data_IF_693492650881
#
_entry.id   IF_693492650881
#
_cell.length_a   1.000
_cell.length_b   1.000
_cell.length_c   1.000
_cell.angle_alpha   90.00
_cell.angle_beta   90.00
_cell.angle_gamma   90.00
#
_symmetry.space_group_name_H-M   'P 1'
#
loop_
_entity.id
_entity.type
_entity.pdbx_description
1 polymer ?
#
# COMPACT_ATOMS: atom_id res chain seq x y z
N UNK A 1 12.80 22.14 -17.38
CA UNK A 1 12.95 21.03 -16.49
C UNK A 1 13.39 19.74 -17.25
N UNK A 2 14.38 18.10 -16.67
CA UNK A 2 14.76 17.65 -17.36
C UNK A 2 13.64 16.41 -17.70
N UNK A 3 14.19 15.48 -18.40
CA UNK A 3 12.82 14.83 -18.52
C UNK A 3 13.33 13.57 -17.21
N UNK A 4 12.16 12.79 -16.96
CA UNK A 4 12.57 11.52 -15.88
C UNK A 4 13.65 10.71 -16.29
N UNK A 5 13.93 9.81 -15.64
CA UNK A 5 15.06 9.27 -15.47
C UNK A 5 14.65 7.61 -16.24
N UNK A 6 15.20 6.53 -16.85
CA UNK A 6 14.96 6.12 -17.77
C UNK A 6 14.15 4.67 -16.87
N UNK A 7 14.91 4.62 -15.49
CA UNK A 7 14.24 3.99 -14.93
C UNK A 7 13.02 3.32 -14.13
N UNK A 8 12.67 5.38 -13.39
CA UNK A 8 11.52 5.82 -13.12
C UNK A 8 10.58 5.43 -14.58
N UNK A 9 10.59 4.99 -15.66
CA UNK A 9 9.45 5.08 -17.03
C UNK A 9 9.45 3.33 -16.90
N UNK A 10 10.47 2.50 -16.38
CA UNK A 10 10.27 0.84 -16.73
C UNK A 10 8.86 0.48 -16.23
N UNK A 11 8.52 0.90 -14.84
CA UNK A 11 7.20 0.68 -14.24
C UNK A 11 6.57 0.98 -15.16
N UNK A 12 5.93 1.90 -14.98
CA UNK A 12 4.84 2.91 -15.98
C UNK A 12 4.48 1.86 -17.10
N UNK A 13 5.40 1.65 -17.53
CA UNK A 13 5.99 0.39 -19.40
C UNK A 13 4.77 -0.57 -19.04
N UNK A 14 4.97 -1.44 -17.70
CA UNK A 14 4.90 -2.80 -17.63
C UNK A 14 3.50 -2.56 -17.07
N UNK A 15 2.91 -1.45 -16.24
CA UNK A 15 1.54 -1.21 -15.98
C UNK A 15 0.44 -0.88 -17.05
N UNK A 16 0.59 -0.08 -17.90
CA UNK A 16 0.20 0.22 -18.96
C UNK A 16 -0.22 -1.09 -20.44
N UNK A 17 1.12 -1.80 -20.36
CA UNK A 17 0.86 -3.19 -21.04
C UNK A 17 -0.23 -4.12 -20.57
N UNK A 18 -0.29 -4.17 -18.94
CA UNK A 18 -1.07 -4.91 -18.08
C UNK A 18 -2.74 -4.43 -18.54
N UNK A 19 -2.92 -3.19 -18.04
CA UNK A 19 -3.94 -2.58 -18.39
C UNK A 19 -4.61 -2.67 -19.42
N UNK A 20 -3.75 -2.74 -20.76
CA UNK A 20 -4.54 -2.91 -22.44
C UNK A 20 -4.66 -4.71 -22.37
N UNK A 21 -4.51 -5.65 -21.81
CA UNK A 21 -4.63 -6.88 -21.71
C UNK A 21 -3.48 -7.80 -22.42
N UNK A 22 -2.34 -7.40 -22.04
CA UNK A 22 -0.28 -7.89 -22.22
C UNK A 22 -0.04 -7.47 -23.14
N UNK A 23 -0.70 -6.57 -24.39
CA UNK A 23 0.50 -6.16 -25.17
C UNK A 23 -0.50 -4.80 -25.65
N UNK A 24 0.09 -3.85 -26.62
CA UNK A 24 0.12 -2.53 -26.86
C UNK A 24 0.82 -2.11 -27.71
N UNK A 25 0.41 -1.24 -28.96
CA UNK A 25 0.94 -0.58 -30.12
C UNK A 25 1.83 0.38 -29.42
N UNK A 26 3.36 0.76 -29.65
CA UNK A 26 4.03 1.59 -28.64
C UNK A 26 3.18 3.28 -29.35
N UNK A 27 2.64 3.15 -30.30
CA UNK A 27 2.18 4.91 -30.50
C UNK A 27 1.35 5.33 -29.53
N UNK A 28 0.51 4.23 -28.57
CA UNK A 28 -0.26 4.81 -27.67
C UNK A 28 0.12 4.43 -26.11
N UNK A 29 1.07 4.09 -25.84
CA UNK A 29 2.28 3.81 -24.55
C UNK A 29 2.93 5.30 -24.66
N UNK A 30 3.24 5.86 -25.61
CA UNK A 30 3.84 7.45 -25.86
C UNK A 30 3.00 8.08 -24.97
N UNK A 31 1.38 7.85 -25.76
CA UNK A 31 0.82 9.01 -24.83
C UNK A 31 0.23 8.79 -24.04
N UNK A 32 -0.09 7.67 -23.74
CA UNK A 32 -0.51 7.57 -22.10
C UNK A 32 0.51 7.33 -20.92
N UNK A 33 1.83 7.24 -21.33
CA UNK A 33 2.76 7.09 -20.34
C UNK A 33 3.07 8.36 -19.48
N UNK A 34 2.32 10.01 -20.12
CA UNK A 34 2.63 11.34 -20.18
C UNK A 34 1.87 11.22 -18.69
N UNK A 35 0.63 10.68 -18.36
CA UNK A 35 0.00 10.88 -17.42
C UNK A 35 0.63 10.62 -15.62
N UNK A 36 1.85 9.84 -16.05
CA UNK A 36 2.43 9.20 -14.81
C UNK A 36 3.88 10.06 -14.11
N UNK A 37 3.76 11.37 -14.97
CA UNK A 37 4.77 11.85 -15.07
C UNK A 37 4.27 13.63 -14.96
N UNK A 38 3.69 13.66 -13.96
CA UNK A 38 2.78 15.33 -13.73
C UNK A 38 4.18 16.35 -14.07
N UNK A 39 5.34 16.32 -14.09
CA UNK A 39 6.57 17.31 -14.30
C UNK A 39 6.66 17.99 -15.94
N UNK A 40 6.08 16.69 -16.53
CA UNK A 40 5.79 16.78 -18.15
C UNK A 40 4.47 17.48 -18.66
N UNK A 41 4.17 18.31 -19.34
CA UNK A 41 2.90 19.07 -19.77
C UNK A 41 3.02 18.83 -21.17
N UNK A 42 1.77 18.65 -22.06
CA UNK A 42 1.55 18.40 -22.62
C UNK A 42 1.98 19.34 -23.63
N UNK A 43 2.13 20.64 -23.45
CA UNK A 43 2.44 21.61 -24.44
C UNK A 43 4.14 21.56 -24.52
N UNK A 44 4.56 20.83 -23.87
CA UNK A 44 6.27 20.39 -23.84
C UNK A 44 6.52 19.69 -24.87
N UNK A 45 4.99 18.31 -25.16
CA UNK A 45 5.31 16.76 -26.15
C UNK A 45 5.36 17.09 -26.96
N UNK A 46 4.34 18.26 -27.60
CA UNK A 46 4.01 18.31 -29.04
C UNK A 46 5.04 19.22 -29.87
N UNK A 47 5.98 19.98 -28.82
CA UNK A 47 7.07 20.46 -29.39
C UNK A 47 8.27 19.34 -29.77
N UNK A 48 9.61 19.79 -30.58
CA UNK A 48 10.50 19.23 -30.39
C UNK A 48 10.93 18.48 -29.64
N UNK A 49 10.61 18.16 -28.13
CA UNK A 49 11.02 17.02 -27.20
C UNK A 49 10.05 15.86 -27.53
N UNK A 50 9.60 15.58 -28.18
CA UNK A 50 8.82 14.29 -28.99
C UNK A 50 9.73 13.47 -29.25
N UNK A 51 10.78 13.78 -29.57
CA UNK A 51 11.86 13.00 -30.38
C UNK A 51 12.63 12.14 -29.00
N UNK A 52 13.06 12.93 -28.04
CA UNK A 52 13.49 12.56 -26.86
C UNK A 52 13.17 12.00 -26.29
N UNK A 53 11.79 12.33 -26.01
CA UNK A 53 10.80 11.30 -24.73
C UNK A 53 10.25 10.21 -25.22
N UNK A 54 9.93 10.12 -26.67
CA UNK A 54 10.32 8.51 -27.21
C UNK A 54 11.76 7.87 -27.21
N UNK A 55 12.45 8.75 -27.37
CA UNK A 55 14.33 7.71 -26.87
C UNK A 55 14.47 7.95 -25.98
N UNK A 56 13.56 7.99 -24.50
CA UNK A 56 13.63 7.54 -22.71
C UNK A 56 13.13 6.88 -23.11
N UNK A 57 11.67 6.52 -23.79
CA UNK A 57 10.77 5.22 -23.68
C UNK A 57 11.53 4.11 -24.08
N UNK A 58 11.65 4.20 -25.23
CA UNK A 58 12.68 3.22 -26.31
C UNK A 58 13.99 2.70 -25.40
N UNK A 59 14.45 3.24 -24.73
CA UNK A 59 15.69 3.07 -23.97
C UNK A 59 15.08 1.99 -22.31
N UNK A 60 14.02 2.43 -21.63
CA UNK A 60 13.63 1.59 -20.67
C UNK A 60 13.07 0.73 -21.19
N UNK A 61 12.26 0.81 -23.22
CA UNK A 61 11.94 -0.61 -23.08
C UNK A 61 12.87 -1.67 -23.66
N UNK A 62 14.43 -0.83 -24.39
CA UNK A 62 14.98 -1.95 -24.14
C UNK A 62 15.72 -2.47 -22.64
N UNK A 63 15.78 -1.83 -21.89
CA UNK A 63 16.01 -2.52 -20.28
C UNK A 63 15.04 -3.49 -19.78
N UNK A 64 13.72 -3.03 -20.29
CA UNK A 64 12.68 -4.37 -19.83
C UNK A 64 12.58 -5.36 -20.84
N UNK A 65 13.22 -5.00 -21.84
CA UNK A 65 13.66 -6.73 -22.83
C UNK A 65 14.94 -6.98 -22.21
N UNK A 66 15.53 -6.73 -22.04
CA UNK A 66 16.90 -7.59 -21.80
C UNK A 66 16.70 -8.44 -20.28
N UNK A 67 15.81 -7.21 -19.48
CA UNK A 67 15.22 -8.08 -18.11
C UNK A 67 14.19 -9.36 -17.91
N UNK A 68 13.77 -9.50 -19.33
CA UNK A 68 12.80 -10.40 -20.11
C UNK A 68 11.59 -9.98 -19.48
N UNK A 69 11.62 -8.87 -18.87
CA UNK A 69 9.76 -8.75 -18.63
C UNK A 69 9.25 -7.94 -19.85
N UNK A 70 9.27 -7.88 -21.10
CA UNK A 70 8.15 -7.67 -22.49
C UNK A 70 9.71 -7.80 -23.37
N UNK A 71 8.58 -8.45 -24.57
CA UNK A 71 9.09 -8.59 -25.73
C UNK A 71 8.46 -7.37 -26.82
N UNK A 72 9.31 -7.01 -27.41
CA UNK A 72 9.42 -5.87 -28.77
C UNK A 72 9.03 -6.55 -29.77
N UNK A 73 7.91 -6.54 -30.33
CA UNK A 73 7.80 -7.19 -32.09
C UNK A 73 7.15 -5.54 -32.83
N UNK A 74 7.90 -5.16 -34.00
CA UNK A 74 6.96 -4.66 -34.66
C UNK A 74 6.32 -3.51 -34.48
N UNK A 75 6.34 -2.88 -33.92
CA UNK A 75 5.63 -1.84 -32.88
C UNK A 75 4.70 -1.98 -31.90
N UNK A 76 4.78 -3.55 -31.19
CA UNK A 76 3.87 -3.57 -30.70
C UNK A 76 4.91 -4.12 -29.44
N UNK A 77 4.69 -4.08 -28.39
CA UNK A 77 4.98 -4.68 -27.10
C UNK A 77 4.28 -5.17 -26.06
N UNK A 78 4.57 -6.69 -25.73
CA UNK A 78 3.95 -7.50 -25.25
C UNK A 78 4.62 -7.83 -23.62
N UNK A 79 3.86 -7.85 -22.67
CA UNK A 79 4.04 -8.08 -21.11
C UNK A 79 4.59 -9.12 -21.41
N UNK A 80 6.00 -9.73 -20.56
CA UNK A 80 5.88 -11.77 -20.24
C UNK A 80 5.48 -12.00 -18.79
N UNK A 81 5.29 -13.09 -18.73
CA UNK A 81 4.54 -13.35 -17.24
C UNK A 81 5.69 -12.83 -15.68
N UNK A 82 7.14 -12.75 -16.00
CA UNK A 82 8.05 -12.43 -15.66
C UNK A 82 7.59 -10.57 -15.23
N UNK A 83 7.42 -9.88 -16.44
CA UNK A 83 7.17 -8.45 -16.18
C UNK A 83 5.75 -8.25 -15.55
N UNK A 84 4.58 -9.33 -15.72
CA UNK A 84 3.46 -9.04 -14.92
C UNK A 84 3.70 -9.36 -13.29
N UNK A 85 4.64 -10.26 -12.81
CA UNK A 85 4.78 -10.55 -11.51
C UNK A 85 5.62 -9.40 -11.38
N UNK A 86 6.78 -9.15 -12.20
CA UNK A 86 7.00 -7.66 -11.60
C UNK A 86 6.06 -6.54 -10.97
N UNK A 87 5.80 -5.96 -12.14
CA UNK A 87 3.91 -4.86 -11.48
C UNK A 87 3.43 -5.99 -9.91
N UNK A 88 3.08 -6.66 -9.91
CA UNK A 88 2.40 -7.72 -8.94
C UNK A 88 3.82 -7.05 -7.84
N UNK A 89 4.90 -7.45 -7.88
CA UNK A 89 6.18 -7.51 -6.39
C UNK A 89 5.82 -6.01 -6.53
N UNK A 90 6.02 -4.77 -7.26
CA UNK A 90 5.91 -3.11 -6.95
C UNK A 90 4.81 -2.82 -6.64
N UNK A 91 3.33 -3.52 -7.36
CA UNK A 91 2.39 -3.06 -6.40
C UNK A 91 2.65 -3.97 -4.63
N UNK A 92 2.81 -4.70 -4.57
CA UNK A 92 3.51 -5.47 -3.65
C UNK A 92 4.69 -4.94 -3.30
N UNK A 93 5.61 -3.95 -3.48
CA UNK A 93 6.31 -2.81 -2.66
C UNK A 93 5.90 -2.37 -1.60
N UNK A 94 4.80 -2.64 -1.20
CA UNK A 94 4.08 -3.13 0.18
C UNK A 94 3.90 -4.15 0.69
N UNK A 95 4.02 -5.28 0.55
CA UNK A 95 3.92 -6.59 0.51
C UNK A 95 4.87 -7.55 0.74
N UNK A 96 6.22 -7.14 -0.32
CA UNK A 96 7.21 -7.86 -0.13
C UNK A 96 8.98 -7.16 0.49
N UNK A 97 8.25 -7.54 1.55
CA UNK A 97 10.23 -7.67 2.58
C UNK A 97 9.85 -9.23 2.71
N UNK A 98 11.16 -9.71 2.39
CA UNK A 98 11.71 -11.36 2.55
C UNK A 98 10.73 -12.16 3.84
N UNK A 99 10.03 -13.26 3.28
CA UNK A 99 9.36 -14.11 3.99
C UNK A 99 10.67 -14.81 4.97
N UNK A 100 11.29 -13.85 5.67
CA UNK A 100 12.08 -14.19 6.93
C UNK A 100 10.95 -15.45 7.43
N UNK A 101 11.28 -16.39 7.84
CA UNK A 101 10.43 -17.23 8.38
C UNK A 101 10.54 -16.64 10.38
N UNK A 102 9.97 -15.33 10.22
CA UNK A 102 10.02 -15.00 11.63
C UNK A 102 8.38 -15.44 12.42
N UNK A 103 8.86 -15.67 13.47
CA UNK A 103 7.90 -16.48 14.57
C UNK A 103 6.66 -15.82 14.63
N UNK A 104 5.86 -16.76 14.95
CA UNK A 104 4.35 -16.20 14.65
C UNK A 104 3.88 -15.05 15.96
N UNK A 105 3.35 -13.97 15.39
CA UNK A 105 2.98 -13.38 16.06
C UNK A 105 1.62 -13.66 17.13
N UNK A 106 1.85 -12.98 18.31
CA UNK A 106 1.15 -13.53 19.39
C UNK A 106 0.18 -11.50 19.59
N UNK A 107 -1.18 -11.65 20.19
CA UNK A 107 -2.08 -10.73 20.31
C UNK A 107 -1.40 -9.74 21.00
N UNK A 108 -0.79 -9.49 22.05
CA UNK A 108 0.52 -9.01 22.67
C UNK A 108 1.41 -8.21 21.51
N UNK A 109 2.25 -8.56 21.06
CA UNK A 109 2.93 -7.79 20.30
C UNK A 109 2.69 -7.13 18.82
N UNK A 110 1.10 -7.70 18.86
CA UNK A 110 0.44 -6.68 17.50
C UNK A 110 0.19 -5.75 18.27
N UNK A 111 -0.42 -5.32 19.43
CA UNK A 111 -1.18 -4.54 20.12
C UNK A 111 0.19 -3.79 20.63
N UNK A 112 1.11 -4.00 20.93
CA UNK A 112 2.56 -3.17 21.19
C UNK A 112 2.97 -3.08 20.19
N UNK A 113 3.42 -3.16 18.47
CA UNK A 113 3.54 -2.73 17.42
C UNK A 113 2.54 -1.37 16.94
N UNK A 114 1.12 -1.40 17.06
CA UNK A 114 0.46 -0.43 17.22
C UNK A 114 0.53 0.55 17.77
N UNK A 115 0.76 0.27 19.09
CA UNK A 115 1.41 1.68 19.87
C UNK A 115 2.60 2.46 19.55
N UNK A 116 3.55 1.82 19.13
CA UNK A 116 5.14 2.02 18.52
C UNK A 116 4.71 2.75 17.25
N UNK A 117 3.67 2.51 16.44
CA UNK A 117 2.97 2.71 14.65
C UNK A 117 2.59 4.15 15.08
N UNK A 118 1.51 4.23 16.49
CA UNK A 118 0.79 5.45 16.66
C UNK A 118 1.90 6.66 17.22
N UNK A 119 2.83 6.33 17.90
CA UNK A 119 3.71 7.08 18.57
C UNK A 119 4.82 7.57 17.17
N UNK A 120 5.07 7.25 16.57
CA UNK A 120 5.67 7.27 15.18
C UNK A 120 5.23 8.50 14.43
N UNK A 121 4.04 7.94 14.16
CA UNK A 121 3.24 8.85 13.58
C UNK A 121 2.61 10.14 14.62
N UNK A 122 2.97 10.39 15.70
CA UNK A 122 2.71 11.36 16.37
C UNK A 122 1.42 11.34 17.45
N UNK A 123 0.90 10.52 17.58
CA UNK A 123 -0.25 10.00 18.50
C UNK A 123 -0.24 9.36 19.54
N UNK A 124 -0.87 9.80 20.63
CA UNK A 124 -0.93 9.15 21.69
C UNK A 124 -1.76 7.88 21.84
N UNK A 125 -1.31 6.52 21.91
CA UNK A 125 -1.74 5.33 21.56
C UNK A 125 -1.47 4.27 22.68
N UNK A 126 -2.57 4.00 23.30
CA UNK A 126 -2.61 3.46 24.68
C UNK A 126 -3.72 1.97 23.94
N UNK A 127 -2.73 0.50 24.82
CA UNK A 127 -3.69 -0.51 24.82
C UNK A 127 -4.42 -0.76 25.98
N UNK A 128 -5.54 -1.70 25.89
CA UNK A 128 -6.56 -2.43 26.64
C UNK A 128 -7.25 -0.86 27.43
N UNK A 129 -7.80 -0.16 26.37
CA UNK A 129 -8.43 1.18 26.89
C UNK A 129 -10.14 0.51 26.43
N UNK A 130 -10.61 0.70 27.67
CA UNK A 130 -12.14 0.35 28.34
C UNK A 130 -12.40 -0.86 27.73
N UNK A 131 -12.90 -0.85 26.65
CA UNK A 131 -13.29 -2.52 26.24
C UNK A 131 -12.79 -2.92 24.51
N UNK A 132 -11.61 -1.90 24.34
CA UNK A 132 -10.99 -1.88 23.09
C UNK A 132 -9.66 -2.00 23.19
N UNK A 133 -8.86 -2.95 21.91
CA UNK A 133 -7.72 -3.51 22.23
C UNK A 133 -6.60 -2.60 22.26
N UNK A 134 -6.46 -1.83 21.13
CA UNK A 134 -5.79 -0.46 21.22
C UNK A 134 -6.63 0.59 20.88
N UNK A 135 -5.94 1.86 21.08
CA UNK A 135 -6.62 3.05 20.45
C UNK A 135 -5.20 4.28 20.21
N UNK A 136 -5.90 5.48 19.61
CA UNK A 136 -5.40 6.52 19.41
C UNK A 136 -5.80 7.43 19.46
N UNK A 137 -5.25 8.63 19.77
CA UNK A 137 -5.67 10.41 20.36
C UNK A 137 -4.29 10.87 19.78
N UNK A 138 -5.19 12.10 19.28
CA UNK A 138 -4.02 13.65 18.77
C UNK A 138 -3.09 13.27 20.53
N UNK A 139 -4.00 13.33 21.53
CA UNK A 139 -3.03 13.86 22.71
C UNK A 139 -3.58 13.15 23.71
N UNK A 140 -2.72 12.87 25.17
CA UNK A 140 -3.41 12.36 25.91
C UNK A 140 -4.81 13.20 26.74
N UNK A 141 -4.93 14.25 26.72
CA UNK A 141 -5.74 15.22 27.17
C UNK A 141 -7.31 15.11 26.02
N UNK A 142 -6.53 14.40 24.76
CA UNK A 142 -8.19 14.46 24.08
C UNK A 142 -9.29 13.71 24.43
N UNK A 143 -10.14 14.08 24.38
CA UNK A 143 -11.24 12.97 24.99
C UNK A 143 -12.15 12.55 23.93
N UNK A 144 -11.89 12.88 22.57
CA UNK A 144 -12.19 11.91 21.40
C UNK A 144 -11.19 11.28 21.03
N UNK A 145 -11.75 9.95 20.89
CA UNK A 145 -10.64 8.58 20.28
C UNK A 145 -10.44 9.07 18.39
N UNK A 146 -9.49 8.91 18.10
CA UNK A 146 -9.20 9.07 16.66
C UNK A 146 -9.67 7.67 15.96
N UNK A 147 -8.67 6.42 16.02
CA UNK A 147 -8.59 5.50 15.72
C UNK A 147 -8.86 4.00 16.93
N UNK A 148 -9.66 3.13 16.50
CA UNK A 148 -9.75 2.01 17.23
C UNK A 148 -9.64 0.62 16.55
N UNK A 149 -8.68 -0.29 17.35
CA UNK A 149 -7.93 -1.29 16.95
C UNK A 149 -8.63 -2.50 17.90
N UNK A 150 -9.09 -3.61 16.80
CA UNK A 150 -9.32 -5.02 17.49
C UNK A 150 -8.53 -5.93 16.89
N UNK A 151 -8.33 -6.44 17.65
CA UNK A 151 -7.32 -7.42 17.42
C UNK A 151 -7.30 -9.12 17.85
N UNK A 152 -7.90 -9.89 16.25
CA UNK A 152 -8.37 -11.04 16.39
C UNK A 152 -7.11 -12.08 16.10
N UNK A 153 -7.00 -13.11 16.67
CA UNK A 153 -6.33 -14.29 16.89
C UNK A 153 -6.73 -15.73 16.63
N UNK A 154 -7.61 -16.07 17.60
CA UNK A 154 -8.93 -16.87 17.62
C UNK A 154 -10.51 -16.60 18.07
N UNK A 155 -10.47 -15.07 18.31
CA UNK A 155 -11.52 -14.53 18.80
C UNK A 155 -13.04 -14.75 18.06
N UNK A 156 -14.09 -14.17 18.18
CA UNK A 156 -14.82 -13.98 17.49
C UNK A 156 -14.89 -12.86 16.52
N UNK A 157 -14.82 -12.45 15.50
CA UNK A 157 -14.94 -11.42 14.35
C UNK A 157 -15.79 -10.71 14.36
N UNK A 158 -17.58 -11.09 14.92
CA UNK A 158 -18.66 -10.38 14.78
C UNK A 158 -18.58 -9.92 16.16
N UNK A 159 -18.32 -10.28 17.06
CA UNK A 159 -17.89 -9.39 18.46
C UNK A 159 -17.14 -7.72 18.35
N UNK A 160 -16.10 -8.37 17.46
CA UNK A 160 -14.94 -7.24 17.28
C UNK A 160 -15.64 -6.31 16.20
N UNK A 161 -16.66 -6.74 14.65
CA UNK A 161 -16.97 -5.99 14.44
C UNK A 161 -18.13 -5.06 15.36
N UNK A 162 -18.94 -5.26 16.14
CA UNK A 162 -19.86 -4.69 16.67
C UNK A 162 -19.37 -3.72 17.79
N UNK A 163 -17.93 -3.81 18.06
CA UNK A 163 -17.79 -3.00 18.92
C UNK A 163 -17.10 -1.79 18.20
N UNK A 164 -16.08 -2.02 17.12
CA UNK A 164 -16.08 -0.97 15.99
C UNK A 164 -17.18 -0.19 15.45
N UNK A 165 -18.08 -0.59 15.14
CA UNK A 165 -19.27 -0.07 15.34
C UNK A 165 -20.23 0.60 15.43
N UNK A 166 -20.19 0.43 17.06
CA UNK A 166 -20.24 0.68 17.91
C UNK A 166 -19.73 2.68 18.38
N UNK A 167 -18.39 2.15 18.58
CA UNK A 167 -16.92 3.14 18.24
C UNK A 167 -17.50 4.18 17.07
N UNK A 168 -17.25 3.64 16.29
CA UNK A 168 -17.74 4.69 15.22
C UNK A 168 -19.21 5.70 15.47
N UNK A 169 -20.46 5.17 15.60
CA UNK A 169 -21.52 5.56 15.73
C UNK A 169 -21.47 6.79 16.76
N UNK A 170 -20.44 6.28 18.38
CA UNK A 170 -20.35 7.71 19.12
C UNK A 170 -19.71 8.13 19.11
N UNK A 171 -18.47 8.28 18.52
CA UNK A 171 -17.29 9.24 18.36
C UNK A 171 -16.68 9.73 16.88
N UNK A 172 -17.43 8.64 16.01
CA UNK A 172 -16.85 8.86 14.35
C UNK A 172 -15.56 8.61 14.28
N UNK A 173 -14.77 7.55 14.85
CA UNK A 173 -13.32 6.62 15.58
C UNK A 173 -13.03 6.28 13.74
N UNK A 174 -11.92 5.89 13.42
CA UNK A 174 -11.52 4.98 11.99
C UNK A 174 -11.50 3.68 13.18
N UNK A 175 -12.21 2.80 12.40
CA UNK A 175 -11.99 1.60 12.75
C UNK A 175 -11.05 0.40 12.24
N UNK A 176 -10.46 -0.12 12.91
CA UNK A 176 -9.28 -1.08 12.58
C UNK A 176 -9.97 -2.50 12.78
N UNK A 177 -10.03 -3.32 12.28
CA UNK A 177 -9.58 -4.88 12.37
C UNK A 177 -8.30 -5.76 11.97
N UNK A 178 -8.06 -6.55 13.29
CA UNK A 178 -6.52 -7.17 13.04
C UNK A 178 -6.47 -8.22 13.07
N UNK A 179 -6.05 -9.28 11.56
CA UNK A 179 -6.22 -10.38 11.51
C UNK A 179 -5.34 -11.53 11.82
N UNK A 180 -4.55 -12.81 12.95
CA UNK A 180 -3.95 -13.74 12.50
C UNK A 180 -3.78 -14.41 11.19
N UNK A 181 -5.08 -14.42 10.37
CA UNK A 181 -5.04 -15.56 9.14
C UNK A 181 -5.73 -14.73 8.11
N UNK A 182 -5.10 -15.58 7.12
CA UNK A 182 -6.24 -15.26 5.69
C UNK A 182 -7.48 -16.03 5.56
N UNK A 183 -7.81 -16.71 6.62
CA UNK A 183 -9.23 -17.46 6.61
C UNK A 183 -9.86 -16.60 7.01
N UNK A 184 -9.87 -16.56 8.21
CA UNK A 184 -10.00 -15.04 9.14
C UNK A 184 -10.60 -14.03 8.00
N UNK A 185 -9.86 -13.22 7.28
CA UNK A 185 -9.59 -12.60 6.66
C UNK A 185 -11.43 -12.35 5.91
N UNK A 186 -11.06 -13.94 4.86
CA UNK A 186 -12.37 -14.28 4.34
C UNK A 186 -14.03 -13.91 5.21
N UNK A 187 -13.94 -14.44 6.85
CA UNK A 187 -15.16 -14.78 7.26
C UNK A 187 -15.47 -12.82 7.93
N UNK A 188 -14.37 -12.48 7.96
CA UNK A 188 -14.87 -10.59 8.21
C UNK A 188 -15.37 -10.23 6.83
N UNK A 189 -14.94 -10.41 5.59
CA UNK A 189 -15.63 -9.99 4.13
C UNK A 189 -16.88 -10.48 4.24
N UNK A 190 -16.87 -11.93 4.63
CA UNK A 190 -18.43 -11.52 4.41
C UNK A 190 -19.28 -11.28 5.40
N UNK A 191 -18.86 -10.94 6.95
CA UNK A 191 -19.72 -10.71 7.91
C UNK A 191 -19.83 -8.82 7.65
N UNK A 192 -18.68 -8.43 6.63
CA UNK A 192 -18.85 -6.78 6.38
C UNK A 192 -20.08 -6.81 5.19
N UNK A 193 -20.28 -7.83 4.01
CA UNK A 193 -21.09 -7.99 3.17
C UNK A 193 -22.53 -8.19 3.80
N UNK A 194 -22.81 -8.78 4.70
CA UNK A 194 -23.72 -9.44 5.40
C UNK A 194 -24.45 -8.24 6.43
N UNK A 195 -24.21 -9.17 7.88
CA UNK A 195 -24.93 -8.57 8.93
C UNK A 195 -24.17 -6.56 8.95
N UNK A 196 -22.80 -6.55 8.68
CA UNK A 196 -21.80 -5.16 8.94
C UNK A 196 -21.76 -4.24 7.91
N UNK A 197 -22.85 -4.37 6.74
CA UNK A 197 -23.06 -3.92 5.87
C UNK A 197 -22.77 -2.22 5.35
N UNK A 198 -23.35 -1.39 6.78
CA UNK A 198 -23.57 0.07 6.98
C UNK A 198 -21.80 0.49 7.32
N UNK A 199 -21.23 -0.45 7.91
CA UNK A 199 -20.04 0.03 8.18
C UNK A 199 -18.57 -0.49 7.36
N UNK A 200 -18.90 -1.31 6.06
CA UNK A 200 -18.26 -1.68 5.46
C UNK A 200 -17.15 -0.95 4.39
N UNK A 201 -17.37 -0.07 4.07
CA UNK A 201 -16.74 1.60 3.49
C UNK A 201 -16.03 2.16 4.45
N UNK A 202 -16.12 1.70 5.98
CA UNK A 202 -15.61 2.45 7.00
C UNK A 202 -14.49 1.86 7.50
N UNK A 203 -14.65 0.35 7.44
CA UNK A 203 -13.68 -0.62 8.59
C UNK A 203 -12.65 -0.82 7.88
N UNK A 204 -11.59 -0.92 8.15
CA UNK A 204 -10.25 -1.14 7.55
C UNK A 204 -9.85 -2.77 8.17
N UNK A 205 -9.50 -3.14 7.17
CA UNK A 205 -9.26 -4.64 8.21
C UNK A 205 -7.81 -5.32 7.72
N UNK A 206 -6.76 -5.52 8.17
CA UNK A 206 -5.26 -5.12 8.29
C UNK A 206 -4.97 -6.77 8.86
N UNK A 207 -4.10 -7.13 8.38
CA UNK A 207 -3.72 -8.47 8.96
C UNK A 207 -2.30 -8.47 10.12
N UNK A 208 -1.80 -9.47 10.65
CA UNK A 208 -0.40 -9.11 11.06
C UNK A 208 0.47 -8.69 10.67
N UNK A 209 0.58 -9.60 9.40
CA UNK A 209 1.93 -9.50 8.98
C UNK A 209 2.34 -7.96 8.14
N UNK A 210 0.82 -7.58 8.03
CA UNK A 210 0.69 -6.01 7.28
C UNK A 210 1.15 -5.10 8.73
N UNK A 211 0.86 -5.04 9.91
CA UNK A 211 1.01 -4.41 10.53
C UNK A 211 2.97 -4.33 11.37
N UNK A 212 2.92 -5.86 11.46
CA UNK A 212 4.52 -6.32 11.34
C UNK A 212 4.86 -5.17 10.46
N UNK A 213 5.03 -5.42 8.88
CA UNK A 213 5.60 -4.41 7.84
C UNK A 213 5.40 -3.13 8.02
N UNK A 214 4.54 -2.51 8.50
CA UNK A 214 4.41 -1.08 8.58
C UNK A 214 5.38 -1.07 9.66
N UNK A 215 5.52 -1.48 11.08
CA UNK A 215 6.05 -1.27 12.23
C UNK A 215 7.66 -1.38 11.67
N UNK A 216 7.80 -2.24 11.12
CA UNK A 216 9.58 -2.31 10.86
C UNK A 216 9.55 -1.02 9.86
N UNK A 217 9.15 -1.05 8.47
CA UNK A 217 9.33 -0.23 7.57
C UNK A 217 9.36 1.37 8.36
N UNK A 218 8.17 1.62 9.41
CA UNK A 218 8.66 2.94 10.27
C UNK A 218 9.56 3.19 11.37
N UNK A 219 9.82 2.28 12.06
CA UNK A 219 10.76 2.32 12.37
C UNK A 219 12.51 2.71 12.14
N UNK A 220 12.77 1.58 10.63
CA UNK A 220 13.54 2.30 10.05
C UNK A 220 13.44 3.57 9.82
N UNK A 221 12.31 4.10 9.19
CA UNK A 221 12.56 5.62 8.99
C UNK A 221 12.70 6.50 10.01
N UNK A 222 12.11 6.00 10.83
CA UNK A 222 12.14 6.72 12.62
C UNK A 222 13.86 7.14 12.83
N UNK A 223 14.73 5.93 13.01
CA UNK A 223 16.25 5.87 13.11
C UNK A 223 16.75 6.44 11.88
N UNK A 224 16.47 6.96 10.78
CA UNK A 224 17.01 7.76 9.75
C UNK A 224 16.67 9.14 10.37
N UNK A 225 15.30 9.47 10.48
CA UNK A 225 14.71 11.11 11.22
C UNK A 225 15.62 11.19 12.06
N UNK A 226 15.81 10.81 13.19
CA UNK A 226 16.84 10.98 14.37
C UNK A 226 17.99 11.71 14.10
N UNK A 227 18.79 10.98 12.57
CA UNK A 227 20.04 11.79 12.46
C UNK A 227 20.02 13.07 11.95
N UNK A 228 18.69 13.52 11.55
CA UNK A 228 18.24 14.97 10.87
C UNK A 228 17.92 16.00 12.11
N UNK A 229 17.87 15.30 12.90
CA UNK A 229 16.77 16.08 14.27
C UNK A 229 18.10 16.28 15.21
N UNK A 230 19.11 15.41 14.67
CA UNK A 230 20.31 15.59 15.99
C UNK A 230 21.70 16.71 15.51
N UNK A 231 21.41 17.36 14.41
CA UNK A 231 22.35 18.59 13.53
C UNK A 231 21.74 19.61 13.49
#
# INVERSE_FOLDING_TARGET
MPLPKTSSIEIPILQELVATGGSDNLRFIYERLIAYFPQLTEAEIKNNRNKSWRSAVQKAGKILEQKNFIRRNRGFWTITAKGTSEVQTEASGFAAVEKEIAAPLSHTEVQEMLIEIGENLGFYAVSEFEFYDVVWRETPASRRISHVFEVQSKGNIDSAFAKLKRAYQNQRTKPFLILSSERDLNRARKSLSGEFQDIESIVTVLTFEQIRRVNRNLTGIAEIIKEFLLK
#
